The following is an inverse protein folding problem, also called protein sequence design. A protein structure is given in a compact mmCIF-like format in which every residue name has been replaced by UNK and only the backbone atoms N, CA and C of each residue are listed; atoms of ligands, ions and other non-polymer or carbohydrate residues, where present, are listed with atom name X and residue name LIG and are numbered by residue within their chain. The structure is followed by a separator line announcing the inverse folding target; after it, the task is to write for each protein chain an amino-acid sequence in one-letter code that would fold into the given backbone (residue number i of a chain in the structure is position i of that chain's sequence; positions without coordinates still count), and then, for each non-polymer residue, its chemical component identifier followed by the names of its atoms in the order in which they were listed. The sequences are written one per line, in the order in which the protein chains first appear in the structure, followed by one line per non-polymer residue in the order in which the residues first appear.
data_IF_671400438724
#
_entry.id   IF_671400438724
#
_cell.length_a   1.000
_cell.length_b   1.000
_cell.length_c   1.000
_cell.angle_alpha   90.00
_cell.angle_beta   90.00
_cell.angle_gamma   90.00
#
_symmetry.space_group_name_H-M   'P 1'
#
loop_
_entity.id
_entity.type
_entity.pdbx_description
1 polymer ?
#
# COMPACT_ATOMS: atom_id res chain seq x y z
N UNK A 1 -6.22 0.56 -18.86
CA UNK A 1 -5.11 1.19 -18.53
C UNK A 1 -4.32 0.10 -16.91
N UNK A 2 -3.46 0.64 -16.27
CA UNK A 2 -2.52 -0.07 -15.32
C UNK A 2 -2.95 1.03 -14.15
N UNK A 3 -3.44 -0.15 -12.79
CA UNK A 3 -3.69 0.38 -12.49
C UNK A 3 -2.87 -0.15 -10.84
N UNK A 4 -2.15 0.51 -10.12
CA UNK A 4 -1.73 -0.48 -9.12
C UNK A 4 -2.04 0.22 -7.54
N UNK A 5 -2.12 -1.01 -6.69
CA UNK A 5 -2.43 -0.44 -5.36
C UNK A 5 -1.29 -0.92 -4.19
N UNK A 6 -1.01 -0.15 -3.46
CA UNK A 6 -0.71 -0.71 -1.84
C UNK A 6 -1.46 -2.22 -1.31
N UNK A 7 -0.73 -2.57 -0.27
CA UNK A 7 -1.23 -4.04 0.57
C UNK A 7 -1.90 -3.21 1.54
N UNK A 8 -1.37 -2.64 2.46
CA UNK A 8 -1.44 -2.15 3.65
C UNK A 8 -2.44 -0.93 4.02
N UNK A 9 -3.40 -0.99 4.87
CA UNK A 9 -4.62 0.09 4.55
C UNK A 9 -5.52 -0.04 3.72
N UNK A 10 -5.31 -1.23 2.36
CA UNK A 10 -6.06 -0.74 0.96
C UNK A 10 -6.56 -2.23 1.56
N UNK A 11 -6.08 -3.11 1.31
CA UNK A 11 -6.60 -4.68 1.24
C UNK A 11 -6.24 -5.73 3.11
N UNK A 12 -5.63 -4.81 3.65
CA UNK A 12 -5.35 -5.38 4.87
C UNK A 12 -4.77 -4.38 6.27
N UNK A 13 -5.84 -3.98 6.89
CA UNK A 13 -5.84 -3.47 7.91
C UNK A 13 -4.66 -3.12 8.93
N UNK A 14 -4.17 -2.01 9.78
CA UNK A 14 -3.71 -1.77 10.69
C UNK A 14 -3.94 -2.80 11.71
N UNK A 15 -3.15 -3.39 12.76
CA UNK A 15 -3.50 -3.78 13.86
C UNK A 15 -4.35 -3.11 14.93
N UNK A 16 -5.30 -3.40 15.36
CA UNK A 16 -6.52 -2.63 15.75
C UNK A 16 -5.81 -2.49 17.26
N UNK A 17 -5.23 -2.90 17.83
CA UNK A 17 -4.74 -3.23 19.11
C UNK A 17 -3.96 -2.37 19.60
N UNK A 18 -3.11 -1.66 18.39
CA UNK A 18 -1.75 -1.14 18.72
C UNK A 18 -1.88 0.08 18.19
N UNK A 19 -1.43 1.08 19.26
CA UNK A 19 -1.94 2.65 19.43
C UNK A 19 -0.95 3.13 18.13
N UNK A 20 -1.85 3.95 17.11
CA UNK A 20 -1.02 4.83 15.82
C UNK A 20 0.36 5.05 16.53
N UNK A 21 0.00 5.82 17.74
CA UNK A 21 1.83 6.62 18.29
C UNK A 21 3.05 5.51 18.11
N UNK A 22 1.95 4.66 18.93
CA UNK A 22 3.21 3.36 19.08
C UNK A 22 4.24 2.64 17.73
N UNK A 23 2.75 2.72 16.79
CA UNK A 23 3.20 2.02 15.18
C UNK A 23 3.94 3.20 14.60
N UNK A 24 4.07 4.71 14.67
CA UNK A 24 4.50 5.44 14.33
C UNK A 24 5.91 5.58 14.68
N UNK A 25 5.97 5.76 15.96
CA UNK A 25 7.01 5.34 16.38
C UNK A 25 8.19 4.18 15.92
N UNK A 26 7.85 3.07 16.19
CA UNK A 26 8.44 1.88 15.50
C UNK A 26 8.55 1.39 14.35
N UNK A 27 7.87 2.61 13.35
CA UNK A 27 7.70 2.87 11.58
C UNK A 27 8.68 4.40 11.59
N UNK A 28 9.10 4.91 12.11
CA UNK A 28 10.29 6.18 12.47
C UNK A 28 9.53 7.49 11.90
N UNK A 29 8.41 7.33 11.80
CA UNK A 29 7.62 8.69 11.16
C UNK A 29 7.34 9.94 12.38
N UNK A 30 8.44 10.11 12.69
CA UNK A 30 8.53 11.02 13.88
C UNK A 30 8.83 12.69 13.74
N UNK A 31 9.40 12.44 12.21
CA UNK A 31 9.67 14.21 12.17
C UNK A 31 8.74 13.90 10.02
N UNK A 32 8.69 15.07 10.03
CA UNK A 32 7.50 15.37 9.06
C UNK A 32 8.12 14.93 7.79
N UNK A 33 9.06 13.46 7.17
CA UNK A 33 9.54 13.59 6.23
C UNK A 33 9.61 12.26 6.48
N UNK A 34 10.23 11.28 4.71
CA UNK A 34 10.15 10.33 4.67
C UNK A 34 11.55 9.15 5.07
N UNK A 35 11.33 9.37 6.24
CA UNK A 35 11.96 8.31 7.33
C UNK A 35 11.85 6.88 7.32
N UNK A 36 12.10 5.79 5.77
CA UNK A 36 11.44 4.66 5.59
C UNK A 36 13.01 3.91 5.66
N UNK A 37 13.43 4.22 7.27
CA UNK A 37 14.99 2.69 7.06
C UNK A 37 14.66 1.80 7.07
N UNK A 38 15.84 0.89 6.89
CA UNK A 38 15.35 -0.22 7.16
C UNK A 38 15.46 -0.81 8.99
N UNK A 39 14.18 -1.43 9.58
CA UNK A 39 14.18 -1.73 10.85
C UNK A 39 15.32 -2.36 11.74
N UNK A 40 15.96 -2.12 13.22
CA UNK A 40 17.01 -2.55 13.98
C UNK A 40 16.18 -4.69 13.82
N UNK A 41 16.56 -4.99 14.52
CA UNK A 41 16.70 -6.46 14.90
C UNK A 41 15.55 -6.69 15.96
N UNK A 42 15.35 -5.85 17.30
CA UNK A 42 14.25 -5.91 17.72
C UNK A 42 13.01 -5.46 17.35
N UNK A 43 13.10 -4.21 16.69
CA UNK A 43 12.02 -3.23 15.29
C UNK A 43 11.19 -4.43 14.86
N UNK A 44 12.30 -5.48 14.05
CA UNK A 44 11.96 -6.67 13.18
C UNK A 44 11.19 -7.75 13.92
N UNK A 45 11.36 -7.57 15.11
CA UNK A 45 10.85 -8.78 15.88
C UNK A 45 9.25 -8.02 16.52
N UNK A 46 9.52 -6.81 17.06
CA UNK A 46 7.99 -6.40 17.22
C UNK A 46 7.16 -6.53 16.07
N UNK A 47 7.46 -5.88 14.72
CA UNK A 47 6.48 -5.94 13.62
C UNK A 47 6.86 -7.56 12.76
N UNK A 48 7.39 -8.08 13.38
CA UNK A 48 7.04 -9.55 12.87
C UNK A 48 6.24 -10.37 14.44
N UNK A 49 5.75 -9.25 14.94
CA UNK A 49 4.67 -10.14 15.99
C UNK A 49 3.38 -9.40 15.56
N UNK A 50 3.02 -7.82 15.27
CA UNK A 50 2.28 -7.34 14.77
C UNK A 50 1.42 -7.48 13.75
N UNK A 51 2.59 -7.95 12.65
CA UNK A 51 1.90 -8.40 11.60
C UNK A 51 1.73 -9.80 11.10
N UNK A 52 1.45 -10.87 12.60
CA UNK A 52 0.43 -11.45 12.72
C UNK A 52 -0.93 -11.93 11.95
N UNK A 53 -1.60 -12.81 11.17
CA UNK A 53 -2.97 -12.66 10.72
C UNK A 53 -4.09 -12.34 11.77
N UNK A 54 -3.61 -13.12 12.44
CA UNK A 54 -4.82 -12.28 13.45
C UNK A 54 -5.10 -11.39 13.95
N UNK A 55 -3.70 -10.25 13.80
CA UNK A 55 -3.54 -9.07 13.94
C UNK A 55 -3.58 -8.04 12.50
N UNK A 56 -3.86 -8.22 11.74
CA UNK A 56 -4.12 -8.03 10.25
C UNK A 56 -5.18 -8.07 9.97
N UNK A 57 -6.38 -7.67 9.95
CA UNK A 57 -7.64 -7.88 9.10
C UNK A 57 -7.94 -7.51 7.93
N UNK A 58 -8.30 -8.29 7.02
CA UNK A 58 -8.85 -7.75 6.04
C UNK A 58 -9.96 -7.06 5.21
N UNK A 59 -9.68 -5.65 4.92
CA UNK A 59 -10.30 -5.26 4.24
C UNK A 59 -11.60 -5.47 3.31
N UNK A 60 -12.27 -6.22 3.39
CA UNK A 60 -13.02 -7.65 2.92
C UNK A 60 -13.94 -6.81 1.78
N UNK A 61 -14.71 -5.15 2.21
CA UNK A 61 -14.67 -4.41 0.90
C UNK A 61 -14.49 -3.78 0.02
N UNK A 62 -13.21 -3.77 0.29
CA UNK A 62 -12.01 -3.39 -0.77
C UNK A 62 -11.88 -5.16 -2.21
N UNK A 63 -11.45 -5.94 -0.72
CA UNK A 63 -11.00 -7.04 -1.72
C UNK A 63 -12.30 -7.35 -3.02
N UNK A 64 -13.61 -7.49 -2.17
CA UNK A 64 -15.07 -7.53 -3.05
C UNK A 64 -15.12 -7.15 -3.79
N UNK A 65 -14.57 -5.45 -4.07
CA UNK A 65 -14.75 -4.41 -4.68
C UNK A 65 -13.89 -4.72 -5.86
N UNK A 66 -12.77 -5.27 -5.71
CA UNK A 66 -11.70 -5.45 -6.89
C UNK A 66 -12.18 -6.64 -7.38
N UNK A 67 -12.65 -7.84 -7.11
CA UNK A 67 -12.99 -9.20 -7.27
C UNK A 67 -14.25 -9.33 -8.20
N UNK A 68 -14.96 -8.40 -7.76
CA UNK A 68 -16.21 -7.68 -8.49
C UNK A 68 -16.27 -7.18 -10.01
N UNK A 69 -14.61 -6.04 -9.90
CA UNK A 69 -14.10 -5.05 -11.10
C UNK A 69 -13.23 -6.01 -12.01
N UNK A 70 -12.50 -6.45 -11.80
CA UNK A 70 -11.71 -7.00 -12.43
C UNK A 70 -12.78 -8.41 -13.59
N UNK A 71 -14.03 -8.80 -12.90
CA UNK A 71 -14.20 -9.41 -13.73
C UNK A 71 -15.33 -8.45 -15.42
N UNK A 72 -15.27 -7.71 -14.87
CA UNK A 72 -16.45 -6.17 -15.35
C UNK A 72 -15.36 -5.35 -16.44
N UNK A 73 -14.57 -4.83 -16.53
CA UNK A 73 -13.14 -4.02 -16.84
C UNK A 73 -12.09 -4.83 -17.52
N UNK A 74 -11.41 -4.48 -18.43
CA UNK A 74 -10.56 -4.80 -19.27
C UNK A 74 -9.35 -3.67 -18.54
N UNK A 75 -9.06 -3.53 -17.61
CA UNK A 75 -8.12 -2.83 -16.89
C UNK A 75 -6.70 -3.76 -16.41
N UNK A 76 -5.57 -3.54 -16.16
CA UNK A 76 -4.30 -4.12 -15.48
C UNK A 76 -4.57 -4.02 -14.09
N UNK A 77 -4.15 -4.86 -12.96
CA UNK A 77 -4.10 -4.66 -11.70
C UNK A 77 -3.18 -5.37 -11.27
N UNK A 78 -2.09 -4.14 -10.66
CA UNK A 78 -0.61 -4.46 -9.90
C UNK A 78 -1.01 -4.10 -8.71
N UNK A 79 -0.58 -5.39 -7.45
CA UNK A 79 -0.30 -4.89 -5.89
C UNK A 79 1.56 -4.92 -6.05
N UNK A 80 1.93 -3.63 -5.21
CA UNK A 80 2.93 -3.40 -4.82
C UNK A 80 2.99 -2.88 -3.21
N UNK A 81 3.89 -3.83 -2.65
CA UNK A 81 3.84 -3.39 -1.22
C UNK A 81 5.13 -3.55 -1.31
N UNK A 82 5.67 -2.39 0.11
CA UNK A 82 6.46 -2.05 0.59
C UNK A 82 7.24 -2.79 1.54
N UNK A 83 6.12 -3.75 1.77
CA UNK A 83 6.70 -5.03 3.18
C UNK A 83 8.40 -5.77 2.75
N UNK A 84 8.73 -5.49 3.63
CA UNK A 84 10.36 -5.70 3.77
C UNK A 84 10.34 -7.39 3.69
N UNK A 85 11.43 -7.87 3.80
CA UNK A 85 11.91 -9.47 3.30
C UNK A 85 11.82 -9.67 4.74
N UNK A 86 12.01 -9.08 6.20
CA UNK A 86 11.51 -10.27 7.02
C UNK A 86 10.19 -10.91 7.11
N UNK A 87 9.03 -10.18 6.46
CA UNK A 87 7.76 -10.26 6.59
C UNK A 87 7.21 -10.98 5.92
N UNK A 88 8.52 -11.99 4.89
CA UNK A 88 8.08 -12.36 3.53
C UNK A 88 7.01 -13.53 3.77
N UNK A 89 7.74 -14.30 4.59
CA UNK A 89 6.45 -15.43 4.75
C UNK A 89 4.81 -15.33 4.98
N UNK A 90 4.84 -13.85 6.05
CA UNK A 90 3.39 -13.43 6.30
C UNK A 90 2.80 -12.66 5.13
N UNK A 91 3.24 -11.59 4.91
CA UNK A 91 2.73 -11.43 3.40
C UNK A 91 2.34 -12.51 2.53
N UNK A 92 3.03 -13.65 2.32
CA UNK A 92 2.59 -14.80 1.06
C UNK A 92 1.50 -15.81 1.83
N UNK A 93 1.57 -15.57 3.03
CA UNK A 93 0.31 -16.16 3.86
C UNK A 93 -0.73 -15.27 3.74
N UNK A 94 -1.06 -13.98 3.94
CA UNK A 94 -2.03 -13.15 3.23
C UNK A 94 -2.39 -12.58 2.07
N UNK A 95 -1.48 -12.91 1.19
CA UNK A 95 -1.77 -13.37 -0.40
C UNK A 95 -2.54 -14.35 -0.61
N UNK A 96 -2.10 -15.74 -0.61
CA UNK A 96 -2.96 -16.48 -0.14
C UNK A 96 -4.10 -16.81 0.24
N UNK A 97 -4.32 -16.65 1.75
CA UNK A 97 -5.62 -16.63 2.57
C UNK A 97 -5.99 -15.37 1.85
N UNK A 98 -5.97 -14.63 1.35
CA UNK A 98 -7.44 -13.60 1.10
C UNK A 98 -7.23 -13.85 -1.09
N UNK A 99 -6.75 -14.70 -1.52
CA UNK A 99 -6.57 -15.15 -2.73
C UNK A 99 -6.32 -13.93 -3.55
N UNK A 100 -5.51 -13.08 -3.15
CA UNK A 100 -5.14 -11.50 -3.97
C UNK A 100 -4.64 -12.39 -4.94
N UNK A 101 -3.55 -13.06 -4.95
CA UNK A 101 -2.85 -13.49 -6.36
C UNK A 101 -3.64 -13.92 -7.47
N UNK A 102 -4.75 -13.90 -7.04
CA UNK A 102 -5.52 -14.46 -8.56
C UNK A 102 -6.22 -13.35 -9.34
N UNK A 103 -6.13 -12.40 -8.49
CA UNK A 103 -7.02 -10.88 -8.78
C UNK A 103 -6.10 -10.36 -9.81
N UNK A 104 -4.62 -9.96 -9.16
CA UNK A 104 -3.67 -9.19 -9.47
C UNK A 104 -2.79 -9.73 -11.19
N UNK A 105 -2.77 -8.95 -12.34
CA UNK A 105 -1.40 -9.48 -13.31
C UNK A 105 -0.20 -9.86 -12.81
N UNK A 106 -0.11 -8.88 -12.11
CA UNK A 106 1.30 -9.04 -10.93
C UNK A 106 1.78 -8.06 -9.35
N UNK A 107 2.61 -9.29 -8.56
CA UNK A 107 2.23 -8.58 -7.96
C UNK A 107 3.85 -8.42 -6.89
N UNK A 108 4.58 -7.19 -7.21
CA UNK A 108 5.53 -6.27 -6.68
C UNK A 108 5.73 -6.71 -4.83
N UNK A 109 7.08 -7.11 -4.16
CA UNK A 109 7.04 -7.38 -2.77
C UNK A 109 8.67 -7.11 -3.06
N UNK A 110 8.75 -5.58 -1.57
CA UNK A 110 10.00 -5.23 -1.18
C UNK A 110 10.73 -6.25 -0.71
N UNK A 111 10.95 -7.33 -0.44
CA UNK A 111 11.68 -8.25 -0.14
C UNK A 111 13.45 -8.48 -0.11
N UNK A 112 14.12 -7.12 -1.09
CA UNK A 112 15.31 -6.90 -1.30
C UNK A 112 15.47 -5.82 0.27
N UNK A 113 14.82 -5.05 0.51
CA UNK A 113 14.77 -4.28 1.59
C UNK A 113 15.26 -3.15 0.77
N UNK A 114 14.73 -2.65 -0.21
CA UNK A 114 15.07 -1.01 -0.10
C UNK A 114 14.30 -0.34 0.29
N UNK A 115 14.21 0.72 0.38
CA UNK A 115 13.53 2.10 0.45
C UNK A 115 12.51 2.14 0.52
N UNK A 116 10.97 2.38 0.93
CA UNK A 116 9.47 2.01 0.61
C UNK A 116 9.63 3.14 -0.71
N UNK A 117 10.13 4.35 -0.89
CA UNK A 117 9.35 5.04 -1.46
C UNK A 117 10.57 4.69 -2.96
N UNK A 118 11.73 4.64 -2.44
CA UNK A 118 12.50 3.89 -3.57
C UNK A 118 12.50 3.19 -4.55
N UNK A 119 11.54 2.26 -3.85
CA UNK A 119 10.74 0.46 -4.04
C UNK A 119 10.03 0.99 -5.31
N UNK A 120 8.88 1.51 -4.19
CA UNK A 120 7.27 2.11 -5.12
C UNK A 120 8.34 3.34 -6.45
N UNK A 121 8.77 3.70 -6.06
CA UNK A 121 9.25 4.59 -7.69
C UNK A 121 9.77 3.85 -8.62
N UNK A 122 10.45 3.07 -8.16
CA UNK A 122 11.31 2.35 -9.35
C UNK A 122 10.32 1.68 -10.09
N UNK A 123 8.95 1.07 -9.39
CA UNK A 123 8.46 -0.23 -10.05
C UNK A 123 7.12 0.94 -10.99
N UNK A 124 6.93 1.90 -10.61
CA UNK A 124 5.99 3.19 -10.77
C UNK A 124 6.51 3.26 -12.51
N UNK A 125 7.58 4.20 -11.94
CA UNK A 125 8.23 3.99 -13.73
C UNK A 125 8.68 2.81 -14.60
N UNK A 126 9.24 1.96 -14.36
CA UNK A 126 9.44 0.49 -14.89
C UNK A 126 7.52 0.28 -15.28
N UNK A 127 7.06 0.64 -15.25
CA UNK A 127 5.10 -0.17 -15.27
C UNK A 127 4.63 0.75 -16.48
N UNK A 128 4.84 2.23 -16.36
CA UNK A 128 4.05 3.14 -16.76
C UNK A 128 2.55 3.69 -16.03
N UNK A 129 2.00 3.36 -14.79
CA UNK A 129 1.07 3.10 -14.71
C UNK A 129 0.18 5.03 -14.68
N UNK A 130 -1.26 4.50 -15.05
CA UNK A 130 -1.82 5.53 -15.20
C UNK A 130 -2.78 6.17 -14.10
N UNK A 131 -2.29 4.98 -13.01
CA UNK A 131 -3.40 5.09 -11.54
C UNK A 131 -2.41 4.63 -10.49
N UNK A 132 -1.99 5.28 -9.18
CA UNK A 132 -1.78 4.84 -7.66
C UNK A 132 -2.29 4.81 -6.58
N UNK A 133 -2.59 3.84 -5.85
CA UNK A 133 -3.13 4.20 -4.49
C UNK A 133 -2.75 3.80 -3.62
N UNK A 134 -2.73 4.31 -2.76
CA UNK A 134 -2.27 3.72 -1.26
C UNK A 134 -2.86 5.21 -0.07
N UNK A 135 -2.65 4.21 1.34
CA UNK A 135 -2.73 5.39 2.75
C UNK A 135 -1.82 5.64 2.82
N UNK A 136 -0.87 5.97 2.96
CA UNK A 136 0.62 6.95 3.31
C UNK A 136 0.71 8.05 2.12
N UNK A 137 0.07 9.52 3.22
CA UNK A 137 -0.39 10.87 2.36
C UNK A 137 1.45 10.94 1.93
N UNK A 138 2.57 10.93 2.96
CA UNK A 138 4.12 11.56 2.77
C UNK A 138 3.77 10.64 1.62
N UNK A 139 4.19 9.67 1.36
CA UNK A 139 4.69 8.42 0.20
C UNK A 139 4.43 9.07 -0.67
N UNK A 140 2.68 9.12 -0.94
CA UNK A 140 1.72 9.85 -2.11
C UNK A 140 2.62 10.88 -2.89
N UNK A 141 2.94 11.82 -2.09
CA UNK A 141 3.30 13.22 -2.27
C UNK A 141 4.36 13.15 -2.83
N UNK A 142 5.70 12.65 -2.27
CA UNK A 142 7.05 12.17 -2.71
C UNK A 142 6.99 11.73 -3.78
N UNK A 143 5.85 10.74 -4.51
CA UNK A 143 6.01 9.45 -5.43
C UNK A 143 5.24 10.65 -7.00
N UNK A 144 4.19 11.54 -6.29
CA UNK A 144 3.15 12.44 -7.69
C UNK A 144 3.99 13.67 -7.40
N UNK A 145 5.23 13.72 -7.22
CA UNK A 145 5.82 15.28 -7.25
C UNK A 145 7.36 14.05 -8.41
N UNK A 146 7.61 13.57 -8.05
CA UNK A 146 8.37 12.62 -9.45
C UNK A 146 7.90 11.44 -10.02
N UNK A 147 6.51 11.41 -10.28
CA UNK A 147 5.48 10.86 -11.50
C UNK A 147 4.34 12.15 -11.71
N UNK A 148 4.44 12.71 -12.32
CA UNK A 148 3.38 13.84 -12.75
C UNK A 148 2.24 13.21 -13.87
N UNK A 149 2.62 12.49 -14.45
CA UNK A 149 1.60 11.62 -15.54
C UNK A 149 0.62 10.47 -14.55
N UNK A 150 1.18 10.22 -13.12
CA UNK A 150 0.22 9.33 -12.78
C UNK A 150 -0.77 9.82 -11.76
N UNK A 151 -2.39 9.52 -11.68
CA UNK A 151 -3.02 10.08 -10.79
C UNK A 151 -2.80 9.24 -9.84
N UNK A 152 -2.52 9.88 -8.62
CA UNK A 152 -2.19 9.19 -7.42
C UNK A 152 -3.42 9.39 -6.63
N UNK A 153 -4.12 8.37 -5.55
CA UNK A 153 -4.87 7.82 -5.42
C UNK A 153 -4.97 8.29 -3.68
N UNK A 154 -5.01 8.98 -2.47
CA UNK A 154 -4.80 8.82 -0.98
C UNK A 154 -6.41 8.21 -0.76
N UNK A 155 -6.64 7.10 -0.31
CA UNK A 155 -7.26 6.55 0.83
C UNK A 155 -7.95 6.87 1.60
N UNK A 156 -8.48 7.30 2.28
CA UNK A 156 -8.70 8.32 3.44
C UNK A 156 -9.65 8.29 4.14
N UNK A 157 -10.75 7.99 4.81
CA UNK A 157 -11.75 7.97 5.61
C UNK A 157 -12.78 9.48 6.29
N UNK A 158 -11.65 10.17 6.27
CA UNK A 158 -11.26 11.02 7.02
C UNK A 158 -11.32 12.34 6.23
N UNK A 159 -11.07 12.73 5.14
CA UNK A 159 -10.25 13.53 4.63
C UNK A 159 -10.95 14.30 3.28
N UNK A 160 -11.42 15.56 3.60
CA UNK A 160 -11.74 16.68 2.75
C UNK A 160 -10.25 17.36 2.24
N UNK A 161 -9.08 17.22 2.45
CA UNK A 161 -8.21 17.78 1.72
C UNK A 161 -7.85 18.00 0.24
N UNK A 162 -7.62 19.18 0.04
CA UNK A 162 -7.48 19.42 -1.59
C UNK A 162 -5.89 19.38 -1.83
N UNK A 163 -5.93 18.12 -2.06
CA UNK A 163 -4.45 17.69 -2.59
C UNK A 163 -4.27 18.19 -3.64
N UNK A 164 -2.62 18.53 -3.75
CA UNK A 164 -1.95 18.88 -5.02
C UNK A 164 -1.94 18.01 -6.23
N UNK A 165 -2.15 18.76 -7.29
CA UNK A 165 -1.92 18.62 -9.31
C UNK A 165 -2.81 16.86 -9.05
N UNK A 166 -1.68 16.26 -9.16
CA UNK A 166 -2.35 14.72 -9.76
C UNK A 166 -2.43 14.02 -8.46
N UNK A 167 -2.52 14.21 -7.42
CA UNK A 167 -3.09 13.43 -6.23
C UNK A 167 -4.37 13.67 -5.79
N UNK A 168 -5.14 12.92 -5.68
CA UNK A 168 -6.74 12.86 -5.30
C UNK A 168 -7.11 12.31 -3.63
N UNK A 169 -7.86 12.54 -3.22
CA UNK A 169 -8.68 12.03 -1.88
C UNK A 169 -9.52 11.30 -2.52
N UNK A 170 -9.54 9.72 -1.69
CA UNK A 170 -10.54 9.17 -2.09
C UNK A 170 -11.06 8.43 -0.83
N UNK A 171 -12.83 8.15 -0.23
CA UNK A 171 -13.19 7.84 0.60
C UNK A 171 -13.23 5.97 0.21
N UNK A 172 -13.58 5.77 -0.95
CA UNK A 172 -13.47 4.54 -1.96
C UNK A 172 -12.91 4.41 -2.83
N UNK A 173 -12.66 2.24 -3.22
CA UNK A 173 -12.10 2.40 -4.19
C UNK A 173 -12.92 2.44 -5.92
N UNK A 174 -14.02 2.43 -5.49
CA UNK A 174 -15.09 2.64 -6.44
C UNK A 174 -14.54 4.02 -7.27
N UNK A 175 -14.19 4.99 -6.80
CA UNK A 175 -13.68 6.55 -7.44
C UNK A 175 -12.80 5.95 -8.36
N UNK A 176 -11.66 4.73 -8.11
CA UNK A 176 -10.49 4.56 -8.90
C UNK A 176 -10.98 4.03 -9.50
N UNK A 177 -11.61 3.15 -9.66
CA UNK A 177 -12.00 2.09 -10.63
C UNK A 177 -12.99 1.98 -11.83
N UNK A 178 -12.83 3.24 -12.06
CA UNK A 178 -14.31 4.02 -13.13
C UNK A 178 -13.36 4.53 -14.34
#
# INVERSE_FOLDING_TARGET
MKIGFDLDGIFIDKPPFIPKKLIDRLYGSYDHGLSYRFPSKPEQWIRNITHISLFRPAIWENIQKIKSTCTQNAHHYYLISSRFGFLKARTEYLLNKYELSGIFDNIYLNFNNEEPHIFKENILKKLRFDRYIDDDLPLLEFLAKHNPKIVFFWLNKKSNLRLLGNLITTTNLQAILK
#
